data_IF_364303249275
#
_entry.id   IF_364303249275
#
_cell.length_a   1.000
_cell.length_b   1.000
_cell.length_c   1.000
_cell.angle_alpha   90.00
_cell.angle_beta   90.00
_cell.angle_gamma   90.00
#
_symmetry.space_group_name_H-M   'P 1'
#
loop_
_entity.id
_entity.type
_entity.pdbx_description
1 polymer ?
#
# COMPACT_ATOMS: atom_id res chain seq x y z
N UNK A 1 -5.38 26.32 10.58
CA UNK A 1 -3.79 25.68 9.38
C UNK A 1 -3.68 24.21 10.34
N UNK A 2 -4.48 23.45 9.81
CA UNK A 2 -3.55 21.74 9.78
C UNK A 2 -5.35 20.89 9.19
N UNK A 3 -4.66 20.50 8.40
CA UNK A 3 -5.64 19.74 7.16
C UNK A 3 -6.96 18.69 7.77
N UNK A 4 -8.13 19.78 7.02
CA UNK A 4 -9.27 18.10 6.75
C UNK A 4 -9.24 16.95 6.45
N UNK A 5 -8.28 16.01 7.22
CA UNK A 5 -7.90 14.57 7.14
C UNK A 5 -9.76 13.92 6.84
N UNK A 6 -10.44 14.44 5.86
CA UNK A 6 -11.69 13.69 5.55
C UNK A 6 -10.98 11.93 5.32
N UNK A 7 -11.34 11.28 5.17
CA UNK A 7 -11.19 10.11 4.75
C UNK A 7 -11.37 10.23 2.86
N UNK A 8 -10.48 10.39 2.45
CA UNK A 8 -10.54 10.10 1.03
C UNK A 8 -10.94 8.64 0.85
N UNK A 9 -12.41 8.63 1.01
CA UNK A 9 -12.87 7.00 0.88
C UNK A 9 -12.82 7.41 -0.95
N UNK A 10 -11.82 6.63 -1.37
CA UNK A 10 -11.52 6.85 -2.55
C UNK A 10 -10.80 5.44 -3.40
N UNK A 11 -10.53 5.15 -4.63
CA UNK A 11 -9.40 4.62 -5.05
C UNK A 11 -8.05 5.17 -4.93
N UNK A 12 -7.11 4.18 -4.09
CA UNK A 12 -6.01 4.50 -4.03
C UNK A 12 -5.34 3.38 -4.34
N UNK A 13 -3.53 4.21 -5.43
CA UNK A 13 -3.01 3.47 -6.21
C UNK A 13 -1.84 3.17 -5.02
N UNK A 14 -1.19 1.77 -4.33
CA UNK A 14 -0.24 1.66 -3.94
C UNK A 14 0.73 0.61 -4.79
N UNK A 15 1.97 1.17 -4.73
CA UNK A 15 2.76 1.05 -5.98
C UNK A 15 3.79 0.75 -4.91
N UNK A 16 4.83 -0.46 -4.85
CA UNK A 16 5.59 -1.65 -4.46
C UNK A 16 6.73 -1.55 -5.34
N UNK A 17 7.68 -1.26 -4.56
CA UNK A 17 9.18 -1.61 -5.36
C UNK A 17 10.06 -2.30 -4.77
N UNK A 18 10.90 -3.53 -5.33
CA UNK A 18 12.29 -3.62 -4.80
C UNK A 18 13.15 -3.76 -5.56
N UNK A 19 14.26 -4.36 -5.10
CA UNK A 19 15.88 -4.66 -5.93
C UNK A 19 15.42 -5.66 -6.23
N UNK A 20 14.67 -6.74 -6.09
CA UNK A 20 14.78 -8.36 -6.38
C UNK A 20 13.60 -8.42 -6.58
N UNK A 21 12.83 -9.65 -7.39
CA UNK A 21 11.57 -10.39 -7.24
C UNK A 21 10.99 -11.07 -5.92
N UNK A 22 12.09 -11.67 -5.15
CA UNK A 22 11.76 -11.97 -3.84
C UNK A 22 11.91 -10.95 -2.66
N UNK A 23 12.52 -9.91 -2.99
CA UNK A 23 12.04 -8.72 -2.07
C UNK A 23 10.61 -7.94 -2.20
N UNK A 24 10.49 -8.09 -3.55
CA UNK A 24 8.58 -7.33 -3.98
C UNK A 24 7.90 -8.19 -3.34
N UNK A 25 7.96 -9.78 -3.19
CA UNK A 25 7.05 -10.70 -2.77
C UNK A 25 6.96 -10.13 -1.06
N UNK A 26 8.43 -10.59 -0.42
CA UNK A 26 8.11 -10.17 0.83
C UNK A 26 7.97 -9.10 1.35
N UNK A 27 7.81 -7.81 0.51
CA UNK A 27 7.58 -6.23 0.55
C UNK A 27 5.51 -6.59 0.85
N UNK A 28 5.15 -7.20 -0.15
CA UNK A 28 4.00 -7.37 -0.89
C UNK A 28 3.33 -8.00 0.56
N UNK A 29 4.03 -8.98 1.16
CA UNK A 29 3.33 -9.91 2.07
C UNK A 29 3.31 -9.14 3.04
N UNK A 30 4.34 -8.60 3.96
CA UNK A 30 4.65 -7.46 4.72
C UNK A 30 3.19 -6.38 4.74
N UNK A 31 3.39 -5.78 3.67
CA UNK A 31 2.41 -4.63 3.53
C UNK A 31 0.67 -5.11 3.53
N UNK A 32 0.30 -6.27 3.38
CA UNK A 32 -0.51 -6.99 3.24
C UNK A 32 -0.81 -7.28 5.52
N UNK A 33 -0.21 -7.62 5.70
CA UNK A 33 0.46 -7.91 7.28
C UNK A 33 0.17 -6.61 8.65
N UNK A 34 0.68 -5.66 7.40
CA UNK A 34 0.75 -4.24 8.10
C UNK A 34 -0.72 -3.61 8.26
N UNK A 35 -1.26 -3.56 6.95
CA UNK A 35 -2.59 -3.09 6.50
C UNK A 35 -3.95 -3.62 7.44
N UNK A 36 -3.59 -5.01 7.88
CA UNK A 36 -4.26 -5.87 8.52
C UNK A 36 -3.99 -5.98 9.98
N UNK A 37 -2.82 -5.56 10.65
CA UNK A 37 -2.79 -5.41 11.96
C UNK A 37 -2.95 -3.80 12.57
N UNK A 38 -2.91 -2.78 11.50
CA UNK A 38 -3.09 -1.52 11.80
C UNK A 38 -4.31 -0.71 11.32
N UNK A 39 -5.35 -0.43 12.83
CA UNK A 39 -6.31 0.63 12.34
C UNK A 39 -6.18 1.99 12.17
N UNK A 40 -5.29 2.10 12.62
CA UNK A 40 -5.02 3.66 13.07
C UNK A 40 -4.13 4.48 11.84
N UNK A 41 -3.63 4.03 11.10
CA UNK A 41 -3.15 4.20 9.51
C UNK A 41 -4.27 4.27 8.53
N UNK A 42 -4.56 5.05 7.60
CA UNK A 42 -5.46 5.15 7.01
C UNK A 42 -4.79 4.37 5.44
N UNK A 43 -5.83 3.91 3.93
CA UNK A 43 -5.22 3.51 3.15
C UNK A 43 -4.11 4.75 2.64
N UNK A 44 -4.96 5.75 2.41
CA UNK A 44 -4.16 6.95 1.42
C UNK A 44 -2.77 7.40 2.01
N UNK A 45 -2.35 7.43 4.05
CA UNK A 45 -1.37 7.54 3.90
C UNK A 45 -0.20 6.30 3.64
N UNK A 46 -0.61 5.05 3.47
CA UNK A 46 0.01 4.30 2.98
C UNK A 46 0.29 4.40 1.94
N UNK A 47 -0.41 4.65 0.33
CA UNK A 47 -0.25 5.25 -0.53
C UNK A 47 0.60 6.07 -0.75
N UNK A 48 0.84 7.22 0.01
CA UNK A 48 1.81 8.31 -0.09
C UNK A 48 2.98 7.82 0.67
N UNK A 49 3.05 6.89 1.48
CA UNK A 49 4.43 6.43 1.65
C UNK A 49 5.37 5.80 0.50
N UNK A 50 4.96 4.88 0.38
CA UNK A 50 4.96 4.21 -0.53
C UNK A 50 5.20 5.04 -2.23
N UNK A 51 4.80 6.00 -2.37
CA UNK A 51 4.94 6.73 -3.60
C UNK A 51 6.38 7.41 -3.20
N UNK A 52 6.96 7.85 -1.82
CA UNK A 52 7.79 8.69 -1.31
C UNK A 52 8.69 7.94 -1.54
N UNK A 53 8.77 6.42 -1.22
CA UNK A 53 9.78 5.52 -1.03
C UNK A 53 10.71 5.75 -2.65
N UNK A 54 12.24 5.14 -2.26
CA UNK A 54 12.66 4.90 -3.33
C UNK A 54 12.11 3.50 -4.33
N UNK A 55 12.42 4.19 -6.26
CA UNK A 55 11.67 2.64 -6.70
C UNK A 55 12.97 1.87 -7.21
N UNK A 56 12.71 0.82 -6.94
CA UNK A 56 13.36 -0.07 -7.30
C UNK A 56 12.86 -0.90 -8.55
N UNK A 57 14.08 -1.67 -9.68
CA UNK A 57 13.13 -2.44 -10.54
C UNK A 57 12.04 -3.23 -10.67
N UNK A 58 11.90 -4.01 -9.84
CA UNK A 58 11.00 -5.30 -9.53
C UNK A 58 9.94 -4.48 -9.02
N UNK A 59 8.40 -4.41 -9.61
CA UNK A 59 7.35 -3.05 -8.89
C UNK A 59 6.07 -3.87 -9.41
N UNK A 60 5.20 -3.80 -8.32
CA UNK A 60 3.98 -4.37 -8.34
C UNK A 60 2.91 -3.23 -8.15
N UNK A 61 1.63 -3.11 -9.23
CA UNK A 61 1.24 -2.01 -8.82
C UNK A 61 -0.58 -2.61 -8.51
N UNK A 62 -1.15 -1.95 -7.67
CA UNK A 62 -2.70 -2.36 -7.34
C UNK A 62 -3.12 -0.62 -6.99
N UNK A 63 -4.84 -1.39 -7.10
CA UNK A 63 -5.97 -0.06 -7.18
C UNK A 63 -6.43 -0.38 -6.10
N UNK A 64 -6.56 0.39 -4.82
CA UNK A 64 -7.77 -0.45 -3.92
C UNK A 64 -8.61 0.76 -3.63
N UNK A 65 -10.04 0.23 -2.73
CA UNK A 65 -10.90 1.28 -2.63
C UNK A 65 -10.83 1.32 -1.53
N UNK A 66 -10.20 0.49 -0.57
CA UNK A 66 -10.30 0.34 0.66
C UNK A 66 -9.52 -0.46 1.34
N UNK A 67 -8.84 -0.44 2.73
CA UNK A 67 -7.97 -1.46 3.12
C UNK A 67 -8.28 -2.69 2.76
N UNK A 68 -9.63 -3.57 2.92
CA UNK A 68 -10.22 -4.89 2.42
C UNK A 68 -9.94 -5.38 1.26
N UNK A 69 -10.20 -4.17 0.34
CA UNK A 69 -10.06 -4.60 -0.88
C UNK A 69 -7.94 -4.51 -0.78
N UNK A 70 -7.24 -3.66 -0.57
CA UNK A 70 -6.02 -3.71 -0.95
C UNK A 70 -5.46 -4.86 -0.06
N UNK A 71 -6.12 -5.33 0.98
CA UNK A 71 -5.66 -6.52 2.07
C UNK A 71 -5.85 -7.90 0.54
N UNK A 72 -7.22 -8.18 -0.31
CA UNK A 72 -7.49 -8.90 -0.95
C UNK A 72 -6.38 -9.18 -2.00
N UNK A 73 -6.69 -7.76 -2.76
CA UNK A 73 -5.50 -7.93 -4.02
C UNK A 73 -4.18 -8.11 -3.56
N UNK A 74 -3.79 -7.77 -2.36
CA UNK A 74 -1.79 -8.08 -2.00
C UNK A 74 -1.94 -9.59 -1.72
N UNK A 75 -2.74 -10.35 -1.40
CA UNK A 75 -2.87 -11.68 -0.78
C UNK A 75 -2.99 -12.78 -2.34
N UNK A 76 -3.52 -12.14 -3.20
CA UNK A 76 -4.17 -12.69 -4.51
C UNK A 76 -2.80 -12.64 -5.79
N UNK A 77 -1.70 -12.26 -5.14
CA UNK A 77 -0.21 -12.02 -6.34
C UNK A 77 0.97 -13.31 -5.58
#
# INVERSE_FOLDING_TARGET
MTDNTGAREGWELLAISAETEAALDEATARLAAELQASADASLAAHAQALRAAPAGPFRRVLVARDRDDAVAALRAR
#
